data_IF_314165638639
#
_entry.id   IF_314165638639
#
_cell.length_a   1.000
_cell.length_b   1.000
_cell.length_c   1.000
_cell.angle_alpha   90.00
_cell.angle_beta   90.00
_cell.angle_gamma   90.00
#
_symmetry.space_group_name_H-M   'P 1'
#
loop_
_entity.id
_entity.type
_entity.pdbx_description
1 polymer ?
#
# COMPACT_ATOMS: atom_id res chain seq x y z
N UNK A 1 14.84 34.59 -4.11
CA UNK A 1 14.16 35.26 -3.86
C UNK A 1 13.22 33.94 -3.18
N UNK A 2 13.51 33.88 -1.55
CA UNK A 2 13.76 33.07 -0.76
C UNK A 2 11.87 32.10 -0.94
N UNK A 3 12.18 30.95 -0.92
CA UNK A 3 11.49 30.00 -0.61
C UNK A 3 10.03 30.04 0.87
N UNK A 4 10.14 31.08 1.38
CA UNK A 4 9.34 31.51 2.84
C UNK A 4 8.38 32.02 2.38
N UNK A 5 7.80 31.93 0.98
CA UNK A 5 6.41 32.74 0.71
C UNK A 5 5.43 32.31 0.04
N UNK A 6 5.14 31.14 0.36
CA UNK A 6 3.73 29.76 -0.38
C UNK A 6 3.31 28.94 0.40
N UNK A 7 3.14 29.32 2.23
CA UNK A 7 2.17 28.42 2.88
C UNK A 7 1.28 29.30 3.15
N UNK A 8 0.41 30.05 3.00
CA UNK A 8 -0.73 30.94 3.53
C UNK A 8 -2.09 30.57 2.28
N UNK A 9 -2.80 29.81 1.95
CA UNK A 9 -3.76 30.34 1.08
C UNK A 9 -4.31 28.84 0.62
N UNK A 10 -5.38 28.59 1.35
CA UNK A 10 -6.58 27.18 1.15
C UNK A 10 -6.48 26.90 1.89
N UNK A 11 -7.09 27.62 3.47
CA UNK A 11 -8.11 27.10 4.64
C UNK A 11 -9.13 28.30 4.06
N UNK A 12 -10.51 27.61 3.44
CA UNK A 12 -11.48 28.32 4.13
C UNK A 12 -12.49 28.79 2.77
N UNK A 13 -13.25 27.90 2.53
CA UNK A 13 -14.44 28.03 1.52
C UNK A 13 -14.97 26.69 1.55
N UNK A 14 -16.23 26.26 2.17
CA UNK A 14 -16.93 25.20 1.78
C UNK A 14 -17.64 25.12 3.24
N UNK A 15 -18.57 26.02 4.45
CA UNK A 15 -18.97 25.78 5.79
C UNK A 15 -20.74 26.49 5.47
N UNK A 16 -20.72 26.95 4.54
CA UNK A 16 -21.83 28.26 4.22
C UNK A 16 -23.12 28.02 3.43
N UNK A 17 -22.98 26.68 2.80
CA UNK A 17 -24.42 26.22 1.30
C UNK A 17 -25.01 25.32 1.58
N UNK A 18 -25.41 24.34 3.17
CA UNK A 18 -26.26 23.87 3.30
C UNK A 18 -26.96 23.29 4.30
N UNK A 19 -27.26 25.20 4.93
CA UNK A 19 -28.03 25.65 5.83
C UNK A 19 -29.53 26.22 5.54
N UNK A 20 -29.91 26.11 4.84
CA UNK A 20 -31.15 26.74 3.92
C UNK A 20 -32.19 25.90 3.02
N UNK A 21 -32.46 24.62 3.00
CA UNK A 21 -33.24 23.67 2.60
C UNK A 21 -33.67 22.79 4.03
N UNK A 22 -34.23 22.81 4.89
CA UNK A 22 -34.57 21.90 6.33
C UNK A 22 -36.33 22.72 6.11
N UNK A 23 -36.76 23.47 5.23
CA UNK A 23 -37.88 24.25 5.97
C UNK A 23 -39.30 23.55 4.69
N UNK A 24 -39.08 22.65 4.06
CA UNK A 24 -40.61 22.55 3.14
C UNK A 24 -40.38 20.63 3.60
N UNK A 25 -40.28 19.50 4.50
CA UNK A 25 -40.37 18.63 4.77
C UNK A 25 -42.14 18.32 5.21
N UNK A 26 -43.12 18.38 4.15
CA UNK A 26 -44.53 17.73 5.01
C UNK A 26 -44.06 16.34 5.97
N UNK A 27 -44.46 16.61 7.15
CA UNK A 27 -44.16 15.31 8.31
C UNK A 27 -45.15 14.72 7.81
N UNK A 28 -45.08 13.16 7.69
CA UNK A 28 -45.57 12.66 6.41
C UNK A 28 -45.95 11.73 7.75
N UNK A 29 -47.20 11.60 8.02
CA UNK A 29 -48.14 11.06 8.90
C UNK A 29 -48.27 9.55 8.98
N UNK A 30 -48.18 8.85 10.53
CA UNK A 30 -48.34 7.63 10.01
C UNK A 30 -49.81 7.32 9.45
N UNK A 31 -50.53 8.06 8.98
CA UNK A 31 -51.83 7.40 8.36
C UNK A 31 -51.45 7.71 7.17
N UNK A 32 -50.83 8.41 6.82
CA UNK A 32 -50.24 8.66 5.30
C UNK A 32 -49.53 7.20 4.66
N UNK A 33 -48.81 6.71 5.56
CA UNK A 33 -48.20 5.72 5.53
C UNK A 33 -49.08 4.77 5.26
N UNK A 34 -50.06 4.24 6.12
CA UNK A 34 -50.39 3.02 6.47
C UNK A 34 -51.80 3.16 4.95
N UNK A 35 -51.73 4.28 4.55
CA UNK A 35 -53.08 4.13 3.07
C UNK A 35 -51.73 4.17 1.99
N UNK A 36 -51.38 4.22 1.57
CA UNK A 36 -49.80 4.13 0.95
C UNK A 36 -49.79 2.62 0.55
N UNK A 37 -49.93 2.12 1.97
CA UNK A 37 -49.46 0.53 2.16
C UNK A 37 -50.71 -0.39 1.50
N UNK A 38 -51.99 0.16 1.87
CA UNK A 38 -53.30 -0.30 1.21
C UNK A 38 -53.32 -0.15 0.19
N UNK A 39 -52.59 1.24 -1.27
CA UNK A 39 -52.88 1.51 -2.01
C UNK A 39 -52.23 0.52 -2.99
N UNK A 40 -51.08 0.34 -2.67
CA UNK A 40 -49.83 -1.05 -3.02
C UNK A 40 -50.63 -2.26 -2.95
N UNK A 41 -51.15 -2.84 -2.24
CA UNK A 41 -52.12 -3.62 -2.06
C UNK A 41 -53.07 -4.33 -3.04
N UNK A 42 -53.11 -2.75 -2.93
CA UNK A 42 -54.84 -2.80 -4.19
C UNK A 42 -54.61 -3.13 -5.44
N UNK A 43 -53.39 -2.20 -5.93
CA UNK A 43 -52.86 -2.14 -7.18
C UNK A 43 -51.94 -3.27 -7.28
N UNK A 44 -51.58 -4.23 -6.23
CA UNK A 44 -50.96 -5.51 -6.69
C UNK A 44 -52.12 -7.19 -6.99
N UNK A 45 -53.09 -6.88 -5.99
CA UNK A 45 -53.91 -7.79 -5.65
C UNK A 45 -53.33 -8.27 -4.77
N UNK A 46 -52.60 -8.42 -3.50
CA UNK A 46 -51.27 -9.13 -2.60
C UNK A 46 -51.47 -7.79 -1.59
N UNK A 47 -50.42 -8.54 -0.85
CA UNK A 47 -49.59 -7.72 0.33
C UNK A 47 -48.65 -7.33 -0.43
N UNK A 48 -47.67 -6.39 -0.51
CA UNK A 48 -46.79 -5.77 -1.39
C UNK A 48 -45.66 -6.42 -0.58
N UNK A 49 -44.79 -6.99 -0.87
CA UNK A 49 -43.34 -6.60 -0.56
C UNK A 49 -42.12 -5.23 -0.63
N UNK A 50 -41.74 -5.18 0.18
CA UNK A 50 -41.01 -3.70 -0.28
C UNK A 50 -40.47 -3.32 -1.52
N UNK A 51 -39.85 -4.33 -2.00
CA UNK A 51 -39.21 -4.25 -3.20
C UNK A 51 -40.05 -3.59 -4.62
N UNK A 52 -41.84 -4.96 -4.50
CA UNK A 52 -42.89 -4.53 -5.42
C UNK A 52 -43.53 -2.96 -5.00
N UNK A 53 -42.99 -2.87 -3.78
CA UNK A 53 -43.86 -0.90 -3.41
C UNK A 53 -42.85 -0.02 -4.06
N UNK A 54 -41.81 -0.38 -4.04
CA UNK A 54 -40.77 0.69 -4.25
C UNK A 54 -41.27 0.88 -6.28
N UNK A 55 -41.16 -0.18 -6.69
CA UNK A 55 -41.47 -0.34 -8.19
C UNK A 55 -42.62 0.40 -8.51
N UNK A 56 -43.76 0.11 -7.61
CA UNK A 56 -44.66 0.72 -8.03
C UNK A 56 -44.40 2.47 -8.09
N UNK A 57 -43.56 3.08 -7.31
CA UNK A 57 -43.24 4.65 -7.24
C UNK A 57 -44.23 5.58 -6.16
N UNK A 58 -44.48 4.72 -5.69
CA UNK A 58 -45.70 5.59 -4.58
C UNK A 58 -44.75 6.48 -3.43
N UNK A 59 -45.73 7.78 -3.22
CA UNK A 59 -45.40 8.11 -1.97
C UNK A 59 -46.13 8.26 -0.70
N UNK A 60 -45.36 8.16 0.64
CA UNK A 60 -43.69 7.60 0.68
C UNK A 60 -43.46 7.02 0.67
N UNK A 61 -41.91 7.75 0.52
CA UNK A 61 -41.16 6.21 -0.36
C UNK A 61 -41.38 5.20 0.96
N UNK A 62 -40.33 3.92 1.07
CA UNK A 62 -40.45 3.08 1.74
C UNK A 62 -39.43 3.39 3.05
N UNK A 63 -38.15 4.09 2.57
CA UNK A 63 -37.50 4.57 4.06
C UNK A 63 -38.32 5.49 4.61
N UNK A 64 -39.42 6.72 3.99
CA UNK A 64 -39.90 7.39 5.38
C UNK A 64 -40.96 6.37 5.74
N UNK A 65 -42.03 5.17 5.37
CA UNK A 65 -42.95 4.64 5.97
C UNK A 65 -42.18 3.87 6.83
N UNK A 66 -40.68 3.14 6.84
CA UNK A 66 -39.80 1.98 7.99
C UNK A 66 -39.42 3.46 9.02
N UNK A 67 -39.34 4.65 8.92
CA UNK A 67 -38.90 5.96 9.77
C UNK A 67 -39.91 6.34 10.54
N UNK A 68 -40.96 6.36 10.28
CA UNK A 68 -42.77 6.96 10.62
C UNK A 68 -43.16 5.65 11.44
N UNK A 69 -43.42 4.53 10.69
CA UNK A 69 -43.79 3.78 11.69
C UNK A 69 -43.08 2.14 11.92
N UNK A 70 -41.53 2.72 12.54
CA UNK A 70 -40.54 1.61 12.94
C UNK A 70 -40.33 0.77 11.82
N UNK A 71 -40.94 -0.12 11.05
CA UNK A 71 -40.57 -1.19 10.36
C UNK A 71 -41.62 -1.28 9.56
N UNK A 72 -41.03 -2.07 8.25
CA UNK A 72 -41.91 -2.60 7.36
C UNK A 72 -43.26 -3.68 7.61
N UNK A 73 -42.67 -4.46 8.32
CA UNK A 73 -43.95 -5.68 8.81
C UNK A 73 -44.60 -4.58 9.93
N UNK A 74 -44.20 -4.36 10.33
CA UNK A 74 -44.86 -3.37 11.43
C UNK A 74 -45.97 -2.05 10.96
N UNK A 75 -45.92 -1.42 9.90
CA UNK A 75 -46.35 -0.59 9.23
C UNK A 75 -47.55 -1.63 8.25
N UNK A 76 -47.13 -2.91 7.44
CA UNK A 76 -47.96 -3.71 7.18
C UNK A 76 -49.17 -4.11 8.17
N UNK A 77 -48.54 -4.45 9.13
CA UNK A 77 -49.40 -5.21 10.16
C UNK A 77 -50.47 -3.80 10.89
N UNK A 78 -50.18 -2.82 10.99
CA UNK A 78 -50.81 -1.84 11.14
C UNK A 78 -51.47 -1.15 10.18
N UNK A 79 -51.30 -1.36 8.49
CA UNK A 79 -52.67 -1.59 7.57
C UNK A 79 -53.21 -2.34 7.22
N UNK A 80 -53.04 -4.02 7.96
CA UNK A 80 -54.03 -4.71 8.00
C UNK A 80 -53.61 -5.86 6.29
N UNK A 81 -51.92 -5.68 7.00
CA UNK A 81 -52.09 -6.43 5.51
C UNK A 81 -50.66 -7.41 6.38
N UNK A 82 -51.27 -8.93 5.17
CA UNK A 82 -50.55 -10.14 5.60
C UNK A 82 -48.81 -9.51 5.37
N UNK A 83 -48.25 -9.80 6.87
CA UNK A 83 -46.71 -9.61 7.08
C UNK A 83 -45.50 -10.98 6.33
N UNK A 84 -44.75 -10.75 5.69
CA UNK A 84 -43.87 -12.19 5.30
C UNK A 84 -43.10 -11.87 6.50
N UNK A 85 -43.11 -12.91 7.71
CA UNK A 85 -42.02 -13.02 8.22
C UNK A 85 -40.79 -13.14 7.59
N UNK A 86 -39.19 -12.50 8.14
CA UNK A 86 -37.85 -12.74 7.36
C UNK A 86 -37.43 -14.73 7.70
N UNK A 87 -38.19 -15.34 6.78
CA UNK A 87 -37.50 -16.48 7.88
C UNK A 87 -36.25 -17.13 6.44
N UNK A 88 -35.65 -16.94 6.78
CA UNK A 88 -34.08 -16.84 5.97
C UNK A 88 -32.74 -16.62 6.42
N UNK A 89 -31.86 -17.38 6.79
CA UNK A 89 -30.09 -16.73 6.93
C UNK A 89 -29.91 -15.67 6.35
N UNK A 90 -29.96 -14.40 7.36
CA UNK A 90 -29.57 -13.10 5.99
C UNK A 90 -28.47 -13.52 5.91
N UNK A 91 -27.35 -14.14 5.87
CA UNK A 91 -25.99 -14.49 5.44
C UNK A 91 -26.41 -15.60 4.60
N UNK A 92 -25.69 -14.50 2.85
CA UNK A 92 -25.87 -15.00 1.92
C UNK A 92 -24.32 -16.16 2.01
N UNK A 93 -24.88 -17.78 1.00
CA UNK A 93 -23.90 -19.02 0.77
C UNK A 93 -22.16 -17.97 0.54
N UNK A 94 -21.76 -19.27 0.80
CA UNK A 94 -20.07 -18.84 0.96
C UNK A 94 -20.05 -18.82 -0.74
N UNK A 95 -19.13 -17.82 -1.18
CA UNK A 95 -18.83 -17.23 -2.81
C UNK A 95 -17.38 -18.98 -2.91
N UNK A 96 -17.63 -19.35 -4.36
CA UNK A 96 -16.82 -20.77 -4.38
C UNK A 96 -15.06 -19.91 -4.62
N UNK A 97 -15.05 -18.76 -4.83
CA UNK A 97 -13.58 -17.91 -4.90
C UNK A 97 -13.04 -17.87 -3.73
N UNK A 98 -13.66 -17.91 -2.36
CA UNK A 98 -13.36 -17.00 -1.40
C UNK A 98 -12.47 -18.32 -0.32
N UNK A 99 -11.51 -18.63 -0.77
CA UNK A 99 -10.32 -19.99 0.28
C UNK A 99 -10.84 -19.31 1.94
N UNK A 100 -11.17 -20.60 2.66
CA UNK A 100 -11.60 -19.79 4.43
C UNK A 100 -10.78 -20.95 4.87
N UNK A 101 -10.04 -20.51 5.98
CA UNK A 101 -9.30 -21.59 6.85
C UNK A 101 -10.29 -22.77 7.35
N UNK A 102 -9.98 -23.62 7.41
CA UNK A 102 -10.41 -25.06 8.23
C UNK A 102 -11.43 -25.06 9.45
N UNK A 103 -11.12 -23.99 10.20
CA UNK A 103 -11.44 -24.01 11.23
C UNK A 103 -12.26 -22.49 11.70
N UNK A 104 -12.68 -22.45 10.40
CA UNK A 104 -14.23 -21.04 10.70
C UNK A 104 -14.93 -21.52 9.96
N UNK A 105 -16.20 -20.90 9.80
CA UNK A 105 -17.83 -21.21 9.12
C UNK A 105 -17.85 -19.98 8.95
N UNK A 106 -18.09 -19.98 7.87
CA UNK A 106 -18.80 -18.99 6.71
C UNK A 106 -20.41 -18.15 7.52
N UNK A 107 -20.80 -18.80 8.08
CA UNK A 107 -22.33 -18.91 8.58
C UNK A 107 -22.03 -17.77 9.84
N UNK A 108 -21.00 -17.81 11.15
CA UNK A 108 -20.41 -17.77 11.85
C UNK A 108 -19.73 -16.75 12.06
N UNK A 109 -19.30 -16.36 10.99
CA UNK A 109 -18.54 -14.98 10.34
C UNK A 109 -19.24 -14.03 10.60
N UNK A 110 -19.04 -12.36 11.48
CA UNK A 110 -19.55 -11.60 11.23
C UNK A 110 -19.50 -11.23 9.57
N UNK A 111 -20.31 -9.84 9.44
CA UNK A 111 -20.05 -9.48 8.02
C UNK A 111 -19.27 -8.60 7.71
N UNK A 112 -18.20 -7.77 8.67
CA UNK A 112 -16.78 -7.48 8.37
C UNK A 112 -15.40 -8.62 8.01
N UNK A 113 -15.56 -9.89 9.14
CA UNK A 113 -15.12 -11.35 8.99
C UNK A 113 -15.10 -11.16 7.52
N UNK A 114 -16.59 -11.66 6.69
CA UNK A 114 -17.27 -12.08 5.50
C UNK A 114 -16.46 -10.72 4.33
N UNK A 115 -16.71 -10.11 4.29
CA UNK A 115 -16.22 -9.01 3.59
C UNK A 115 -14.47 -8.95 3.45
N UNK A 116 -13.74 -9.01 4.59
CA UNK A 116 -12.35 -9.19 4.65
C UNK A 116 -12.32 -10.78 3.61
N UNK A 117 -12.84 -11.86 3.68
CA UNK A 117 -12.37 -12.74 3.61
C UNK A 117 -12.54 -12.44 1.72
N UNK A 118 -13.85 -12.05 1.46
CA UNK A 118 -14.05 -12.13 0.01
C UNK A 118 -13.49 -10.84 -0.72
N UNK A 119 -12.53 -9.63 -0.08
CA UNK A 119 -12.08 -8.82 -0.59
C UNK A 119 -10.51 -9.12 -0.44
N UNK A 120 -9.90 -10.47 -0.01
CA UNK A 120 -8.35 -10.16 -0.03
C UNK A 120 -7.99 -10.17 -1.16
N UNK A 121 -8.24 -10.21 -2.38
CA UNK A 121 -7.48 -9.91 -4.02
C UNK A 121 -7.15 -8.36 -3.68
N UNK A 122 -8.76 -7.64 -3.55
CA UNK A 122 -9.14 -6.35 -3.60
C UNK A 122 -8.25 -5.74 -2.69
N UNK A 123 -7.80 -6.19 -1.28
CA UNK A 123 -7.24 -5.49 -0.43
C UNK A 123 -5.42 -5.71 -0.74
N UNK A 124 -5.12 -6.67 -1.39
CA UNK A 124 -4.05 -6.91 -1.64
C UNK A 124 -4.02 -6.22 -3.10
N UNK A 125 -4.22 -5.82 -3.97
CA UNK A 125 -4.18 -4.88 -5.14
C UNK A 125 -3.72 -3.55 -4.41
N UNK A 126 -5.36 -2.95 -3.40
CA UNK A 126 -4.90 -1.42 -3.17
C UNK A 126 -3.80 -1.38 -1.97
N UNK A 127 -3.15 -2.30 -1.38
CA UNK A 127 -2.04 -2.30 -0.64
C UNK A 127 -0.89 -2.29 -1.51
N UNK A 128 -1.13 -3.03 -2.34
CA UNK A 128 0.42 -3.13 -3.59
C UNK A 128 0.29 -1.76 -4.18
N UNK A 129 -0.95 -1.29 -4.74
CA UNK A 129 -0.55 0.27 -5.55
C UNK A 129 -0.61 0.90 -4.52
N UNK A 130 -1.18 1.17 -3.28
CA UNK A 130 -0.68 2.48 -2.47
C UNK A 130 0.97 2.29 -2.04
N UNK A 131 1.67 0.93 -1.73
CA UNK A 131 2.64 0.83 -1.85
C UNK A 131 3.66 1.60 -3.14
N UNK A 132 3.33 0.77 -4.25
CA UNK A 132 4.16 1.33 -5.82
C UNK A 132 3.90 2.84 -5.52
N UNK A 133 2.92 3.65 -5.60
CA UNK A 133 2.55 5.31 -5.72
C UNK A 133 3.52 5.41 -4.66
N UNK A 134 3.35 5.15 -3.23
CA UNK A 134 4.52 6.09 -1.95
C UNK A 134 6.08 5.55 -2.55
N UNK A 135 6.56 4.78 -2.75
CA UNK A 135 7.99 4.17 -3.89
C UNK A 135 7.66 5.44 -4.90
N UNK A 136 7.08 5.14 -5.70
CA UNK A 136 7.47 6.80 -6.92
C UNK A 136 7.37 8.01 -6.52
N UNK A 137 6.71 8.08 -5.29
CA UNK A 137 6.77 9.46 -4.79
C UNK A 137 8.31 9.18 -4.01
N UNK A 138 8.73 8.26 -3.37
CA UNK A 138 9.81 8.28 -2.63
C UNK A 138 10.90 8.82 -3.98
N UNK A 139 10.69 8.26 -4.93
CA UNK A 139 11.72 8.30 -5.86
C UNK A 139 11.99 9.62 -6.58
N UNK A 140 10.65 10.35 -6.68
CA UNK A 140 10.93 12.06 -7.13
C UNK A 140 11.22 12.62 -5.88
N UNK A 141 11.40 12.06 -4.58
CA UNK A 141 11.96 12.95 -3.42
C UNK A 141 13.60 12.77 -3.84
N UNK A 142 14.20 11.75 -3.97
CA UNK A 142 15.17 11.37 -4.64
C UNK A 142 15.97 12.17 -5.60
N UNK A 143 15.48 11.75 -6.44
CA UNK A 143 15.71 12.53 -7.47
C UNK A 143 15.62 13.94 -7.65
N UNK A 144 14.72 14.95 -7.06
CA UNK A 144 15.37 16.37 -6.39
C UNK A 144 16.23 16.83 -6.00
N UNK A 145 16.68 15.72 -5.21
CA UNK A 145 18.05 16.40 -4.07
C UNK A 145 19.21 15.99 -4.93
N UNK A 146 19.46 14.87 -5.87
CA UNK A 146 20.65 13.97 -6.12
C UNK A 146 21.12 13.20 -5.40
N UNK A 147 22.24 12.60 -5.76
CA UNK A 147 23.74 12.91 -4.36
C UNK A 147 24.09 13.95 -3.82
N UNK A 148 24.42 14.10 -2.64
CA UNK A 148 24.96 15.09 -2.01
C UNK A 148 26.33 15.12 -1.83
N UNK A 149 26.99 14.27 -2.23
CA UNK A 149 28.82 14.09 -2.47
C UNK A 149 29.10 13.64 -3.63
N UNK A 150 28.14 13.64 -4.69
CA UNK A 150 28.67 13.63 -5.87
C UNK A 150 27.49 13.75 -7.03
N UNK A 151 27.68 13.73 -8.07
CA UNK A 151 26.95 14.66 -9.88
C UNK A 151 26.02 13.10 -10.30
N UNK A 152 25.62 12.39 -9.14
CA UNK A 152 24.94 11.17 -9.56
C UNK A 152 23.85 11.40 -9.60
N UNK A 153 22.66 11.54 -9.98
CA UNK A 153 21.36 11.79 -9.96
C UNK A 153 20.33 10.87 -10.47
N UNK A 154 20.98 9.46 -10.92
CA UNK A 154 20.16 8.69 -11.69
C UNK A 154 19.29 7.77 -10.08
N UNK A 155 18.07 7.93 -10.22
CA UNK A 155 17.08 7.46 -8.98
C UNK A 155 17.83 5.73 -8.64
N UNK A 156 18.15 5.12 -9.30
CA UNK A 156 18.10 3.29 -9.32
C UNK A 156 19.52 3.41 -8.52
N UNK A 157 20.33 4.47 -8.47
CA UNK A 157 21.71 4.87 -7.64
C UNK A 157 21.22 5.26 -6.09
N UNK A 158 20.18 5.82 -6.64
CA UNK A 158 20.41 6.75 -4.82
C UNK A 158 19.47 6.57 -3.53
N UNK A 159 19.52 6.51 -2.29
CA UNK A 159 19.67 5.91 -1.48
C UNK A 159 19.15 7.64 -0.08
N UNK A 160 18.17 7.28 0.73
CA UNK A 160 18.17 7.98 1.77
C UNK A 160 19.45 7.42 3.18
N UNK A 161 20.42 8.63 3.46
CA UNK A 161 21.03 8.30 4.44
C UNK A 161 20.48 9.24 5.33
N UNK A 162 20.30 8.66 6.92
CA UNK A 162 20.26 9.08 7.76
C UNK A 162 21.45 10.06 7.96
N UNK A 163 21.41 10.97 8.78
CA UNK A 163 22.61 11.94 8.86
C UNK A 163 23.41 11.92 10.75
N UNK A 164 21.93 11.19 11.12
CA UNK A 164 22.41 11.16 12.91
C UNK A 164 21.25 9.52 12.90
N UNK A 165 21.89 8.30 13.04
CA UNK A 165 21.44 7.23 13.05
C UNK A 165 21.00 7.49 14.53
N UNK A 166 21.06 8.11 15.52
CA UNK A 166 20.04 7.25 16.89
C UNK A 166 18.88 8.46 16.90
N UNK A 167 18.89 9.08 16.24
CA UNK A 167 16.93 10.22 15.77
C UNK A 167 16.38 9.71 14.58
N UNK A 168 16.70 8.25 13.77
CA UNK A 168 15.98 7.36 12.88
C UNK A 168 14.98 6.80 13.98
N UNK A 169 13.52 6.88 13.08
CA UNK A 169 12.95 5.84 13.41
C UNK A 169 13.16 4.14 12.34
N UNK A 170 13.08 4.72 11.32
CA UNK A 170 13.40 3.47 10.85
C UNK A 170 13.91 3.54 9.22
N UNK A 171 14.28 2.75 8.74
CA UNK A 171 14.32 3.01 6.57
C UNK A 171 13.24 3.53 6.15
N UNK A 172 13.61 4.68 5.66
CA UNK A 172 12.23 5.52 5.17
C UNK A 172 11.47 4.29 3.98
N UNK A 173 12.22 3.16 3.47
CA UNK A 173 11.62 2.35 2.41
C UNK A 173 10.89 0.84 3.35
N UNK A 174 11.42 0.75 4.26
CA UNK A 174 10.82 -0.12 5.11
C UNK A 174 9.42 0.41 6.00
N UNK A 175 9.31 1.93 5.75
CA UNK A 175 8.28 2.65 6.77
C UNK A 175 6.89 2.21 5.60
N UNK A 176 7.08 2.65 4.29
CA UNK A 176 6.57 2.13 3.21
C UNK A 176 5.89 0.49 3.45
N UNK A 177 6.54 -0.39 3.63
CA UNK A 177 6.43 -1.85 3.75
C UNK A 177 5.17 -1.91 5.18
N UNK A 178 5.78 -1.01 5.75
CA UNK A 178 4.87 -1.39 7.28
C UNK A 178 3.53 -0.06 7.08
N UNK A 179 3.39 0.19 5.92
CA UNK A 179 1.86 0.62 5.68
C UNK A 179 1.47 2.22 6.45
N UNK A 180 3.22 3.02 6.79
CA UNK A 180 2.72 4.60 7.18
C UNK A 180 2.32 5.62 6.36
N UNK A 181 2.27 6.69 6.42
CA UNK A 181 1.61 7.69 5.60
C UNK A 181 2.75 8.47 5.34
N UNK A 182 2.21 9.43 4.28
CA UNK A 182 3.19 10.61 3.61
C UNK A 182 3.55 11.33 4.52
N UNK A 183 2.88 12.14 5.73
CA UNK A 183 3.41 13.05 6.76
C UNK A 183 4.55 12.07 7.84
N UNK A 184 4.65 10.43 8.30
CA UNK A 184 5.45 10.44 8.70
C UNK A 184 6.46 10.04 7.91
N UNK A 185 6.60 9.78 6.36
CA UNK A 185 7.54 9.67 5.77
C UNK A 185 8.23 10.72 5.20
N UNK A 186 7.60 12.28 5.48
CA UNK A 186 8.23 13.26 5.04
C UNK A 186 9.14 13.98 6.32
N UNK A 187 8.12 13.40 7.82
CA UNK A 187 9.32 13.65 8.81
C UNK A 187 10.76 12.94 9.30
N UNK A 188 10.58 11.86 8.62
CA UNK A 188 12.08 10.75 8.56
C UNK A 188 12.89 11.61 7.50
N UNK A 189 12.06 11.60 6.39
CA UNK A 189 13.12 11.95 5.38
C UNK A 189 13.84 13.31 5.65
N UNK A 190 12.83 14.20 6.39
CA UNK A 190 14.14 15.44 7.04
C UNK A 190 15.29 15.49 8.03
N UNK A 191 15.50 13.95 8.35
CA UNK A 191 16.75 13.76 9.14
C UNK A 191 17.87 12.83 8.16
N UNK A 192 16.91 12.96 6.80
CA UNK A 192 18.57 12.39 5.71
C UNK A 192 18.45 13.17 5.04
N UNK A 193 19.95 13.02 4.44
CA UNK A 193 20.75 13.49 3.40
C UNK A 193 20.29 12.19 2.15
N UNK A 194 20.38 12.96 0.92
CA UNK A 194 20.15 11.56 -0.72
C UNK A 194 22.07 11.64 -0.94
N UNK A 195 22.75 10.22 -0.86
CA UNK A 195 23.98 9.51 -1.42
C UNK A 195 23.66 8.98 -2.50
N UNK A 196 24.03 8.74 -3.45
CA UNK A 196 24.46 7.59 -4.27
C UNK A 196 25.09 6.30 -3.73
N UNK A 197 24.82 4.67 -4.04
CA UNK A 197 25.06 3.84 -3.66
C UNK A 197 26.43 3.39 -3.02
N UNK A 198 27.80 4.34 -4.45
CA UNK A 198 28.89 4.36 -3.67
C UNK A 198 29.10 5.17 -2.78
N UNK A 199 29.01 6.24 -2.57
CA UNK A 199 28.87 7.54 -1.57
C UNK A 199 28.52 6.87 -0.03
N UNK A 200 27.48 6.16 0.00
CA UNK A 200 26.82 5.86 0.95
C UNK A 200 27.46 4.72 1.49
N UNK A 201 27.87 3.63 0.56
CA UNK A 201 28.91 2.16 1.36
C UNK A 201 30.34 3.27 1.62
N UNK A 202 30.83 3.92 0.74
CA UNK A 202 32.03 4.86 1.21
C UNK A 202 32.14 5.78 2.86
N UNK A 203 30.56 6.16 3.15
CA UNK A 203 30.39 6.67 4.45
C UNK A 203 30.17 5.75 5.77
N UNK A 204 30.00 4.43 5.76
CA UNK A 204 29.65 3.14 6.05
C UNK A 204 30.75 2.26 6.24
N UNK A 205 31.68 2.29 5.44
CA UNK A 205 32.98 1.60 5.01
C UNK A 205 33.77 1.41 6.23
N UNK A 206 33.84 0.24 6.80
CA UNK A 206 34.84 -0.38 8.27
C UNK A 206 35.77 -1.29 7.01
N UNK A 207 37.05 -1.17 7.34
CA UNK A 207 37.80 -2.24 6.64
C UNK A 207 37.91 -3.17 7.44
N UNK A 208 37.50 -4.53 6.36
CA UNK A 208 37.41 -6.13 7.04
C UNK A 208 38.48 -6.53 8.26
N UNK A 209 38.68 -6.82 9.02
CA UNK A 209 39.79 -7.25 10.03
C UNK A 209 40.28 -9.21 10.09
N UNK A 210 38.82 -9.61 9.33
CA UNK A 210 39.36 -11.03 9.08
C UNK A 210 40.23 -11.19 7.80
N UNK A 211 41.18 -11.86 7.92
CA UNK A 211 42.47 -11.93 7.03
C UNK A 211 41.68 -12.50 5.48
N UNK A 212 40.40 -13.38 5.75
CA UNK A 212 40.12 -14.16 4.36
C UNK A 212 39.03 -13.33 3.46
N UNK A 213 38.26 -12.28 4.40
CA UNK A 213 37.45 -11.48 4.07
C UNK A 213 38.46 -10.12 3.57
N UNK A 214 39.79 -10.00 4.23
CA UNK A 214 40.51 -8.92 3.33
C UNK A 214 40.75 -9.63 1.94
N UNK A 215 41.06 -10.29 2.30
CA UNK A 215 41.95 -11.20 0.66
C UNK A 215 40.69 -10.92 -0.20
N UNK A 216 39.64 -11.20 0.12
CA UNK A 216 38.45 -11.26 -1.12
C UNK A 216 38.19 -9.55 -1.38
N UNK A 217 38.45 -8.44 -0.26
CA UNK A 217 38.33 -7.44 -0.83
C UNK A 217 39.40 -6.60 -2.04
N UNK A 218 40.31 -7.70 -1.83
CA UNK A 218 42.04 -7.15 -2.07
C UNK A 218 41.48 -7.52 -3.86
N UNK A 219 40.90 -8.49 -4.29
CA UNK A 219 40.41 -9.28 -5.62
C UNK A 219 39.59 -8.27 -6.29
N UNK A 220 39.03 -7.51 -5.64
CA UNK A 220 37.91 -6.34 -6.35
C UNK A 220 38.75 -5.45 -7.13
N UNK A 221 40.23 -5.10 -6.11
CA UNK A 221 41.22 -4.43 -7.11
C UNK A 221 42.12 -4.97 -7.91
N UNK A 222 42.11 -5.91 -7.57
CA UNK A 222 43.26 -7.26 -8.47
C UNK A 222 42.82 -7.32 -9.93
N UNK A 223 41.36 -7.26 -9.67
CA UNK A 223 40.72 -7.72 -11.23
C UNK A 223 40.36 -6.13 -11.98
N UNK A 224 40.87 -5.23 -11.60
CA UNK A 224 41.36 -3.75 -12.10
C UNK A 224 39.77 -2.86 -11.99
N UNK A 225 38.90 -3.05 -10.84
CA UNK A 225 38.04 -2.16 -9.99
C UNK A 225 36.42 -2.72 -10.92
N UNK A 226 36.23 -1.36 -11.44
CA UNK A 226 34.25 -1.68 -11.94
C UNK A 226 34.59 -1.89 -13.24
N UNK A 227 34.50 -2.85 -13.92
CA UNK A 227 34.59 -2.88 -15.34
C UNK A 227 33.51 -1.63 -16.48
N UNK A 228 32.62 -1.34 -15.68
CA UNK A 228 31.29 0.37 -16.70
C UNK A 228 32.35 1.05 -16.55
N UNK A 229 32.74 1.50 -15.05
CA UNK A 229 33.37 3.19 -14.60
C UNK A 229 34.75 3.41 -13.66
N UNK A 230 35.31 4.18 -13.62
CA UNK A 230 36.46 4.06 -13.12
C UNK A 230 36.60 3.84 -11.69
N UNK A 231 35.44 4.00 -10.78
CA UNK A 231 35.29 3.48 -9.91
C UNK A 231 36.15 1.78 -9.37
N UNK A 232 37.26 2.53 -8.36
CA UNK A 232 38.26 1.00 -8.10
C UNK A 232 38.31 0.88 -6.65
N UNK A 233 37.30 1.71 -5.79
CA UNK A 233 36.95 1.86 -4.07
C UNK A 233 36.60 0.18 -3.88
N UNK A 234 37.28 -0.75 -3.09
CA UNK A 234 36.87 -2.02 -2.68
C UNK A 234 35.71 -1.76 -2.10
N UNK A 235 35.49 -0.63 -1.34
CA UNK A 235 34.27 -0.48 -0.53
C UNK A 235 32.90 -0.65 -1.07
N UNK A 236 33.25 0.36 -2.34
CA UNK A 236 31.66 0.63 -3.67
C UNK A 236 31.74 -0.70 -4.36
N UNK A 237 32.94 -1.68 -4.68
CA UNK A 237 32.79 -2.93 -5.25
C UNK A 237 32.10 -4.19 -5.60
N UNK A 238 31.02 -4.41 -6.06
CA UNK A 238 30.15 -5.67 -6.12
C UNK A 238 31.03 -6.89 -7.05
N UNK A 239 30.79 -7.94 -6.68
CA UNK A 239 30.82 -9.60 -7.49
C UNK A 239 29.48 -9.57 -8.01
N UNK A 240 29.21 -9.22 -9.66
CA UNK A 240 27.78 -9.60 -10.05
C UNK A 240 28.09 -10.49 -10.96
N UNK A 241 26.85 -11.56 -11.42
CA UNK A 241 26.70 -12.43 -11.99
C UNK A 241 26.25 -12.44 -13.36
N UNK A 242 25.99 -13.30 -14.60
CA UNK A 242 25.17 -12.95 -15.67
C UNK A 242 24.78 -13.90 -15.92
N UNK A 243 24.29 -14.76 -14.96
CA UNK A 243 23.16 -16.34 -14.72
C UNK A 243 23.55 -17.57 -15.08
N UNK A 244 24.37 -18.10 -13.89
CA UNK A 244 24.57 -19.35 -13.47
C UNK A 244 25.06 -19.73 -12.15
N UNK A 245 24.57 -19.34 -10.70
CA UNK A 245 25.24 -19.38 -9.57
C UNK A 245 24.50 -20.04 -8.83
N UNK A 246 25.19 -21.34 -7.80
CA UNK A 246 24.96 -22.08 -7.34
C UNK A 246 25.14 -21.76 -5.90
N UNK A 247 25.90 -20.31 -5.24
CA UNK A 247 26.61 -19.63 -4.05
C UNK A 247 27.10 -18.44 -4.11
N UNK A 248 26.29 -17.35 -4.06
CA UNK A 248 27.67 -16.31 -3.95
C UNK A 248 28.88 -16.11 -3.00
N UNK A 249 29.80 -15.21 -3.61
CA UNK A 249 31.04 -14.92 -2.68
C UNK A 249 30.68 -14.80 -1.53
N UNK A 250 29.72 -14.01 -1.00
CA UNK A 250 29.19 -13.23 0.13
C UNK A 250 28.82 -14.78 1.42
N UNK A 251 28.22 -15.55 0.86
CA UNK A 251 27.35 -17.07 1.27
C UNK A 251 29.03 -17.92 1.49
N UNK A 252 30.07 -18.03 0.29
CA UNK A 252 31.07 -18.93 0.58
C UNK A 252 32.12 -18.47 1.73
N UNK A 253 32.13 -17.12 1.46
CA UNK A 253 32.38 -16.05 3.13
C UNK A 253 32.14 -16.76 4.30
N UNK A 254 31.04 -16.68 4.14
CA UNK A 254 30.51 -17.40 5.94
C UNK A 254 30.36 -18.75 5.85
N UNK A 255 30.09 -19.82 4.94
CA UNK A 255 30.30 -20.97 5.04
C UNK A 255 31.89 -21.30 5.36
N UNK A 256 32.47 -20.31 5.55
CA UNK A 256 33.96 -20.67 5.56
C UNK A 256 34.59 -21.69 4.64
N UNK A 257 34.37 -21.57 3.37
CA UNK A 257 35.10 -22.47 2.26
C UNK A 257 36.34 -21.66 2.19
N UNK A 258 37.34 -22.21 1.47
CA UNK A 258 38.71 -22.38 1.39
C UNK A 258 38.76 -21.23 0.08
N UNK A 259 40.02 -20.41 0.36
CA UNK A 259 40.18 -19.94 -0.83
C UNK A 259 40.10 -20.24 -2.00
N UNK A 260 40.81 -21.41 -2.44
CA UNK A 260 40.60 -21.87 -4.24
C UNK A 260 39.52 -21.74 -4.04
N UNK A 261 38.22 -22.67 -3.64
CA UNK A 261 36.57 -22.41 -4.05
C UNK A 261 36.14 -21.30 -4.19
N UNK A 262 36.61 -20.23 -3.02
CA UNK A 262 36.10 -18.64 -3.54
C UNK A 262 36.48 -18.47 -4.59
N UNK A 263 37.92 -18.48 -4.63
CA UNK A 263 38.83 -17.63 -5.87
C UNK A 263 37.88 -18.04 -7.26
N UNK A 264 37.56 -19.88 -7.69
CA UNK A 264 37.06 -20.55 -8.83
C UNK A 264 35.66 -19.85 -8.79
N UNK A 265 34.99 -19.13 -7.93
CA UNK A 265 33.82 -18.53 -7.86
C UNK A 265 33.93 -17.13 -8.55
N UNK A 266 35.00 -16.41 -7.60
CA UNK A 266 35.39 -14.72 -8.25
C UNK A 266 35.69 -14.96 -9.87
N UNK A 267 36.62 -16.11 -10.11
CA UNK A 267 37.01 -16.45 -11.64
C UNK A 267 35.61 -16.00 -12.54
N UNK A 268 34.51 -16.53 -12.11
CA UNK A 268 32.93 -16.10 -12.81
C UNK A 268 32.10 -14.99 -12.67
N UNK A 269 33.01 -13.93 -12.19
CA UNK A 269 32.47 -12.76 -11.30
C UNK A 269 32.85 -11.41 -12.57
N UNK A 270 31.96 -10.57 -12.65
CA UNK A 270 32.32 -9.63 -12.97
C UNK A 270 32.38 -8.47 -12.10
N UNK A 271 33.63 -7.44 -11.62
CA UNK A 271 33.36 -6.47 -10.72
C UNK A 271 32.45 -5.14 -11.45
N UNK A 272 31.14 -5.25 -10.41
CA UNK A 272 30.83 -3.47 -10.67
C UNK A 272 30.88 -2.91 -9.49
N UNK A 273 30.83 -1.47 -9.27
CA UNK A 273 30.53 -0.48 -8.80
C UNK A 273 29.05 -1.05 -8.04
N UNK A 274 28.33 0.16 -6.99
CA UNK A 274 27.35 -0.81 -6.55
C UNK A 274 26.23 0.24 -7.21
N UNK A 275 26.86 1.45 -7.74
CA UNK A 275 25.81 2.26 -8.62
C UNK A 275 25.73 1.75 -10.11
N UNK A 276 27.05 1.07 -10.94
CA UNK A 276 26.57 0.45 -11.98
C UNK A 276 26.19 -1.30 -11.84
N UNK A 277 25.85 -1.74 -10.91
CA UNK A 277 25.31 -2.90 -10.77
C UNK A 277 24.01 -3.12 -10.25
N UNK A 278 23.15 -1.54 -9.30
CA UNK A 278 22.45 -1.16 -9.38
C UNK A 278 21.43 -0.96 -10.88
N UNK A 279 22.12 -0.32 -11.47
CA UNK A 279 21.38 -0.11 -12.59
C UNK A 279 21.29 -1.05 -14.11
N UNK A 280 22.41 -2.57 -13.86
CA UNK A 280 21.80 -3.64 -14.43
C UNK A 280 21.00 -4.57 -13.86
N UNK A 281 20.46 -4.02 -12.20
CA UNK A 281 19.14 -4.67 -12.25
C UNK A 281 18.08 -3.92 -11.92
N UNK A 282 18.30 -2.73 -12.57
CA UNK A 282 17.45 -1.51 -12.51
C UNK A 282 16.05 -1.51 -13.77
N UNK A 283 14.82 -1.96 -13.35
CA UNK A 283 13.73 -2.19 -14.75
C UNK A 283 13.03 -1.13 -14.48
N UNK A 284 12.97 0.18 -15.27
CA UNK A 284 12.19 1.41 -15.38
C UNK A 284 10.56 1.28 -15.59
N UNK A 285 10.61 -0.47 -16.17
CA UNK A 285 8.82 -0.59 -16.35
C UNK A 285 8.43 -1.24 -15.47
N UNK A 286 8.86 -0.93 -14.15
CA UNK A 286 8.18 -2.01 -13.23
C UNK A 286 7.85 -1.13 -11.91
N UNK A 287 8.02 0.05 -11.79
CA UNK A 287 7.67 1.27 -10.82
C UNK A 287 6.73 2.22 -11.04
#
# INVERSE_FOLDING_TARGET
MSVRARAAEFAGIGRDFIRDNAANGSVTTDEECLEALREAADRLGESPTKAQYEELGLTPASATIIRTCGSWNGAKERAGLATAPSTGSRVPPKPDDVDLPSNLDWEELSVDQRWHYRNTEWNAERTLRRRSRLRSWLNEQKRDRGCSQCNIETIACLDFHHVDETTKKMAVGRMVTFGYGKDALRDEIRKCTVLCANCHRNKHYTPPQRERKRWVHAQKRDMGGCVRCEESNPACLDFHHNNDKRATVAELLSDNRSKDRIRSEINRCTVLCANCHRMEHYDPSIE
#
